data_IF_034490120963
#
_entry.id   IF_034490120963
#
_cell.length_a   1.000
_cell.length_b   1.000
_cell.length_c   1.000
_cell.angle_alpha   90.00
_cell.angle_beta   90.00
_cell.angle_gamma   90.00
#
_symmetry.space_group_name_H-M   'P 1'
#
loop_
_entity.id
_entity.type
_entity.pdbx_description
1 polymer ?
#
# COMPACT_ATOMS: atom_id res chain seq x y z
N UNK A 1 13.42 -2.80 76.28
CA UNK A 1 11.96 -3.69 76.71
C UNK A 1 11.08 -3.47 75.28
N UNK A 2 11.44 -5.25 74.99
CA UNK A 2 10.57 -5.76 73.33
C UNK A 2 9.37 -5.80 73.92
N UNK A 3 8.42 -4.97 73.49
CA UNK A 3 7.35 -5.52 73.52
C UNK A 3 6.73 -6.94 72.81
N UNK A 4 6.03 -7.78 73.20
CA UNK A 4 5.75 -9.07 72.76
C UNK A 4 4.65 -8.72 71.34
N UNK A 5 4.68 -9.56 70.55
CA UNK A 5 3.54 -9.14 69.27
C UNK A 5 2.20 -9.92 70.04
N UNK A 6 1.04 -9.22 69.42
CA UNK A 6 -0.31 -9.69 69.95
C UNK A 6 -0.51 -10.79 69.71
N UNK A 7 -1.25 -11.79 70.50
CA UNK A 7 -1.94 -13.22 70.22
C UNK A 7 -2.40 -12.86 68.77
N UNK A 8 -3.41 -14.00 67.79
CA UNK A 8 -3.58 -14.39 66.81
C UNK A 8 -5.23 -13.05 67.13
N UNK A 9 -5.75 -13.92 68.43
CA UNK A 9 -7.24 -13.51 68.97
C UNK A 9 -7.17 -12.17 69.06
N UNK A 10 -6.13 -11.29 69.78
CA UNK A 10 -6.16 -10.15 70.04
C UNK A 10 -6.14 -9.32 68.45
N UNK A 11 -5.49 -9.72 68.39
CA UNK A 11 -5.03 -8.79 66.67
C UNK A 11 -6.74 -9.20 66.11
N UNK A 12 -7.30 -10.26 66.00
CA UNK A 12 -8.63 -10.31 65.46
C UNK A 12 -9.45 -8.93 66.21
N UNK A 13 -9.72 -9.51 67.52
CA UNK A 13 -10.38 -8.15 68.16
C UNK A 13 -10.26 -6.90 68.05
N UNK A 14 -8.51 -6.73 67.83
CA UNK A 14 -8.06 -5.29 67.46
C UNK A 14 -8.55 -4.49 66.21
N UNK A 15 -8.53 -5.54 65.16
CA UNK A 15 -9.01 -5.28 63.49
C UNK A 15 -10.79 -5.27 63.46
N UNK A 16 -10.99 -6.08 64.23
CA UNK A 16 -12.85 -5.62 64.16
C UNK A 16 -13.03 -4.43 64.91
N UNK A 17 -12.42 -3.94 65.98
CA UNK A 17 -12.67 -2.71 66.48
C UNK A 17 -12.19 -1.40 65.85
N UNK A 18 -11.14 -1.86 64.93
CA UNK A 18 -10.32 -0.62 64.41
C UNK A 18 -10.76 -0.66 63.07
N UNK A 19 -11.64 -0.11 62.12
CA UNK A 19 -11.60 0.23 60.68
C UNK A 19 -10.25 0.94 60.28
N UNK A 20 -9.11 0.11 59.82
CA UNK A 20 -8.61 0.34 59.08
C UNK A 20 -8.37 1.51 57.46
N UNK A 21 -7.64 2.16 57.69
CA UNK A 21 -7.90 3.46 56.52
C UNK A 21 -7.19 2.78 55.48
N UNK A 22 -8.60 2.47 54.19
CA UNK A 22 -7.89 1.76 53.14
C UNK A 22 -6.42 1.69 52.56
N UNK A 23 -5.74 1.26 52.15
CA UNK A 23 -4.32 1.43 51.64
C UNK A 23 -4.98 2.14 50.01
N UNK A 24 -4.10 3.16 50.25
CA UNK A 24 -4.02 3.98 49.01
C UNK A 24 -4.01 2.80 47.86
N UNK A 25 -4.43 2.76 46.81
CA UNK A 25 -4.24 1.82 45.80
C UNK A 25 -3.31 2.95 44.79
N UNK A 26 -2.11 1.93 43.72
CA UNK A 26 -1.39 3.10 43.17
C UNK A 26 -2.41 3.31 41.93
N UNK A 27 -1.95 3.97 42.09
CA UNK A 27 -2.99 4.43 39.93
C UNK A 27 -2.45 3.94 39.12
N UNK A 28 -3.38 3.21 38.32
CA UNK A 28 -2.71 2.65 37.15
C UNK A 28 -1.54 2.96 36.22
N UNK A 29 -1.21 2.44 35.86
CA UNK A 29 0.32 2.00 35.00
C UNK A 29 -0.38 3.02 33.80
N UNK A 30 0.36 4.00 33.47
CA UNK A 30 -0.03 5.44 32.14
C UNK A 30 -0.45 4.06 31.12
N UNK A 31 0.50 2.84 31.00
CA UNK A 31 0.39 2.15 29.65
C UNK A 31 -1.03 2.08 29.38
N UNK A 32 -1.53 1.69 30.62
CA UNK A 32 -3.77 1.94 30.04
C UNK A 32 -4.31 2.62 29.31
N UNK A 33 -3.83 4.22 29.26
CA UNK A 33 -4.55 4.90 28.71
C UNK A 33 -3.56 5.45 27.23
N UNK A 34 -2.45 4.85 27.55
CA UNK A 34 -1.55 5.01 26.14
C UNK A 34 -2.38 3.99 25.15
N UNK A 35 -2.93 2.89 25.55
CA UNK A 35 -3.84 1.66 24.69
C UNK A 35 -3.93 2.03 23.31
N UNK A 36 -5.43 2.89 23.52
CA UNK A 36 -5.70 3.59 22.81
C UNK A 36 -5.46 4.72 21.75
N UNK A 37 -4.67 5.13 22.27
CA UNK A 37 -3.64 6.05 21.52
C UNK A 37 -2.39 5.40 20.73
N UNK A 38 -1.74 3.85 21.08
CA UNK A 38 -1.08 3.16 20.63
C UNK A 38 -1.89 2.47 19.12
N UNK A 39 -2.99 1.97 19.44
CA UNK A 39 -3.72 1.25 18.99
C UNK A 39 -4.15 2.15 17.36
N UNK A 40 -4.27 3.46 17.61
CA UNK A 40 -4.84 4.76 16.53
C UNK A 40 -3.52 4.96 15.91
N UNK A 41 -2.26 5.01 16.64
CA UNK A 41 -1.08 5.45 16.36
C UNK A 41 -0.93 4.06 15.12
N UNK A 42 -1.08 2.83 15.84
CA UNK A 42 -0.53 1.42 14.99
C UNK A 42 -1.65 1.26 14.14
N UNK A 43 -2.83 1.44 13.91
CA UNK A 43 -3.32 1.75 12.78
C UNK A 43 -2.72 2.39 11.48
N UNK A 44 -2.30 3.33 12.06
CA UNK A 44 -2.11 5.13 11.37
C UNK A 44 -0.81 4.67 11.03
N UNK A 45 0.62 4.69 11.40
CA UNK A 45 1.69 4.42 11.77
C UNK A 45 2.30 3.34 11.98
N UNK A 46 1.52 2.17 12.62
CA UNK A 46 2.40 1.23 13.29
C UNK A 46 2.69 0.06 11.87
N UNK A 47 3.59 -0.78 12.76
CA UNK A 47 4.42 -1.92 11.83
C UNK A 47 2.83 -2.85 10.65
N UNK A 48 1.70 -1.72 10.31
CA UNK A 48 0.72 -2.35 9.89
C UNK A 48 1.04 -1.97 8.29
N UNK A 49 -0.06 -1.81 7.39
CA UNK A 49 -0.24 -2.28 5.87
C UNK A 49 0.54 -0.31 5.47
N UNK A 50 0.22 0.51 6.19
CA UNK A 50 0.67 1.73 5.77
C UNK A 50 2.18 2.00 5.72
N UNK A 51 3.21 1.53 6.61
CA UNK A 51 4.55 1.58 5.71
C UNK A 51 4.62 0.88 4.33
N UNK A 52 4.12 -0.51 4.87
CA UNK A 52 4.10 -1.19 3.82
C UNK A 52 3.67 -1.13 2.25
N UNK A 53 2.65 -0.46 2.22
CA UNK A 53 1.95 0.11 1.24
C UNK A 53 2.50 1.45 0.66
N UNK A 54 3.17 2.81 2.08
CA UNK A 54 4.18 3.60 1.66
C UNK A 54 5.42 3.35 0.42
N UNK A 55 5.96 1.90 0.83
CA UNK A 55 7.35 1.30 0.11
C UNK A 55 6.90 0.68 -0.21
N UNK A 56 5.74 0.05 -0.88
CA UNK A 56 5.64 -1.00 -1.57
C UNK A 56 6.76 -1.41 -3.02
N UNK A 57 6.52 -0.37 -3.97
CA UNK A 57 7.21 -0.10 -5.13
C UNK A 57 8.81 -0.55 -4.76
N UNK A 58 9.02 -0.04 -3.46
CA UNK A 58 10.40 -0.32 -3.37
C UNK A 58 11.02 -1.95 -2.79
N UNK A 59 10.00 -2.15 -2.03
CA UNK A 59 10.41 -3.83 -1.50
C UNK A 59 10.30 -4.65 -2.50
N UNK A 60 8.96 -4.74 -3.22
CA UNK A 60 8.38 -5.54 -4.54
C UNK A 60 8.94 -5.23 -5.53
N UNK A 61 9.45 -4.38 -5.96
CA UNK A 61 9.97 -3.68 -7.41
C UNK A 61 8.65 -2.99 -7.84
N UNK A 62 9.22 -2.51 -9.25
CA UNK A 62 8.26 -1.27 -9.93
C UNK A 62 6.95 -2.63 -10.73
N UNK A 63 7.40 -3.76 -10.87
CA UNK A 63 6.60 -4.61 -11.97
C UNK A 63 5.59 -5.12 -11.11
N UNK A 64 5.63 -5.37 -9.97
CA UNK A 64 5.26 -6.40 -9.16
C UNK A 64 4.26 -5.10 -8.60
N UNK A 65 4.62 -4.04 -7.74
CA UNK A 65 3.84 -3.08 -7.14
C UNK A 65 2.97 -2.06 -8.27
N UNK A 66 3.14 -2.94 -9.57
CA UNK A 66 1.87 -1.70 -10.52
C UNK A 66 0.27 -2.99 -10.55
N UNK A 67 0.67 -3.88 -10.13
CA UNK A 67 -0.27 -5.16 -10.08
C UNK A 67 -1.17 -5.23 -8.94
N UNK A 68 -0.49 -4.77 -7.74
CA UNK A 68 -0.55 -5.46 -6.56
C UNK A 68 -0.28 -4.34 -5.95
N UNK A 69 -0.89 -4.39 -4.97
CA UNK A 69 -0.81 -3.38 -3.10
C UNK A 69 -1.41 -4.27 -1.83
N UNK A 70 -0.70 -3.97 -0.93
CA UNK A 70 -0.59 -4.52 0.18
C UNK A 70 -2.47 -4.17 1.09
N UNK A 71 -3.06 -4.60 1.59
CA UNK A 71 -4.18 -4.21 2.08
C UNK A 71 -4.08 -4.77 3.87
N UNK A 72 -3.59 -5.62 4.13
CA UNK A 72 -3.79 -6.05 5.70
C UNK A 72 -2.20 -7.18 6.18
N UNK A 73 -1.96 -6.49 7.04
CA UNK A 73 -0.98 -7.84 7.73
C UNK A 73 -1.79 -8.29 9.11
N UNK A 74 -2.01 -9.59 9.21
CA UNK A 74 -2.72 -10.47 10.14
C UNK A 74 -1.83 -10.77 11.27
N UNK A 75 -1.87 -10.19 12.42
CA UNK A 75 -0.96 -10.95 13.13
C UNK A 75 -1.59 -11.95 13.96
N UNK A 76 -1.58 -13.50 14.24
CA UNK A 76 -2.08 -14.35 15.35
C UNK A 76 -2.12 -13.83 16.88
N UNK A 77 -3.21 -13.65 17.65
CA UNK A 77 -3.82 -13.48 18.85
C UNK A 77 -2.52 -14.05 19.98
N UNK A 78 -1.97 -15.74 19.17
CA UNK A 78 -0.85 -16.38 20.10
C UNK A 78 0.67 -16.28 19.94
N UNK A 79 0.60 -15.22 19.15
CA UNK A 79 2.44 -15.34 18.62
C UNK A 79 2.82 -16.11 17.37
N UNK A 80 3.44 -15.39 17.00
CA UNK A 80 3.89 -16.07 15.44
C UNK A 80 3.82 -15.62 14.12
N UNK A 81 3.99 -16.08 12.84
CA UNK A 81 4.24 -15.69 12.02
C UNK A 81 3.09 -14.86 11.33
N UNK A 82 3.20 -13.87 10.59
CA UNK A 82 2.04 -12.99 10.35
C UNK A 82 1.49 -12.89 8.77
N UNK A 83 0.40 -13.11 8.19
CA UNK A 83 -0.36 -13.34 7.24
C UNK A 83 -0.59 -11.61 6.27
N UNK A 84 -0.02 -11.93 5.48
CA UNK A 84 0.19 -11.04 4.68
C UNK A 84 -0.96 -10.50 2.96
N UNK A 85 -2.18 -9.99 3.09
CA UNK A 85 -3.00 -9.82 2.29
C UNK A 85 -2.76 -8.76 1.37
N UNK A 86 -2.72 -9.00 -0.14
CA UNK A 86 -2.57 -8.39 -1.12
C UNK A 86 -3.64 -7.96 -2.35
N UNK A 87 -3.98 -7.37 -2.16
CA UNK A 87 -4.89 -6.68 -3.37
C UNK A 87 -4.51 -6.97 -4.95
N UNK A 88 -4.65 -7.92 -6.02
CA UNK A 88 -4.21 -7.98 -7.21
C UNK A 88 -5.34 -7.45 -8.29
N UNK A 89 -4.91 -6.33 -9.49
CA UNK A 89 -5.34 -6.26 -10.52
C UNK A 89 -5.58 -7.96 -11.46
N UNK A 90 -7.19 -8.03 -11.48
CA UNK A 90 -7.67 -9.73 -11.75
C UNK A 90 -6.82 -10.46 -12.96
N UNK A 91 -6.43 -9.53 -13.80
CA UNK A 91 -5.74 -10.76 -15.01
C UNK A 91 -4.34 -10.97 -14.54
N UNK A 92 -4.02 -10.65 -13.33
CA UNK A 92 -2.57 -10.66 -13.20
C UNK A 92 -2.47 -11.86 -11.93
N UNK A 93 -3.38 -12.28 -11.40
CA UNK A 93 -3.17 -12.96 -10.27
C UNK A 93 -2.71 -14.60 -10.14
N UNK A 94 -2.68 -14.88 -11.34
CA UNK A 94 -1.60 -16.38 -11.38
C UNK A 94 -0.33 -16.08 -11.88
N UNK A 95 0.14 -14.77 -12.34
CA UNK A 95 1.77 -14.33 -12.04
C UNK A 95 1.96 -14.60 -10.75
N UNK A 96 1.24 -13.26 -10.15
CA UNK A 96 1.14 -12.93 -8.46
C UNK A 96 1.58 -13.98 -7.91
N UNK A 97 0.92 -15.38 -8.13
CA UNK A 97 0.48 -16.36 -6.65
C UNK A 97 2.39 -17.45 -7.16
N UNK A 98 2.84 -17.85 -8.35
CA UNK A 98 3.88 -17.94 -8.47
C UNK A 98 5.13 -17.30 -8.32
N UNK A 99 4.56 -15.45 -8.32
CA UNK A 99 5.84 -14.75 -7.48
C UNK A 99 5.76 -14.93 -5.64
N UNK A 100 4.47 -15.42 -5.49
CA UNK A 100 4.64 -15.23 -4.03
C UNK A 100 5.65 -15.65 -2.80
N UNK A 101 6.06 -16.76 -3.16
CA UNK A 101 7.54 -16.56 -2.03
C UNK A 101 8.59 -15.68 -2.16
N UNK A 102 8.60 -15.44 -3.42
CA UNK A 102 9.71 -14.33 -3.68
C UNK A 102 9.42 -12.86 -3.26
N UNK A 103 7.70 -12.63 -3.46
CA UNK A 103 7.52 -10.95 -2.93
C UNK A 103 6.97 -12.04 -1.11
N UNK A 104 7.57 -12.64 -0.41
CA UNK A 104 7.15 -12.83 1.00
C UNK A 104 8.30 -13.19 1.28
N UNK A 105 9.73 -13.14 0.44
CA UNK A 105 11.04 -12.86 1.26
C UNK A 105 11.28 -11.74 1.07
N UNK A 106 11.09 -10.67 0.18
CA UNK A 106 11.37 -9.62 0.21
C UNK A 106 10.60 -8.78 0.61
N UNK A 107 9.63 -8.86 1.46
CA UNK A 107 8.58 -8.28 2.54
C UNK A 107 9.39 -8.94 3.58
N UNK A 108 9.85 -10.09 4.33
CA UNK A 108 10.70 -10.01 5.17
C UNK A 108 11.92 -9.53 5.42
N UNK A 109 12.53 -9.36 4.16
CA UNK A 109 13.82 -8.30 4.39
C UNK A 109 13.45 -7.25 5.00
N UNK A 110 12.43 -6.42 4.71
CA UNK A 110 11.69 -5.39 5.14
C UNK A 110 11.30 -5.47 6.46
N UNK A 111 10.54 -6.22 6.64
CA UNK A 111 9.84 -6.26 7.87
C UNK A 111 10.71 -7.34 9.13
N UNK A 112 11.79 -8.26 8.99
CA UNK A 112 12.66 -9.11 9.96
C UNK A 112 12.33 -10.60 9.45
N UNK A 113 13.35 -11.44 9.33
CA UNK A 113 12.85 -12.52 9.00
C UNK A 113 11.76 -13.74 9.72
N UNK A 114 11.19 -14.14 9.36
CA UNK A 114 10.12 -14.98 9.75
C UNK A 114 8.80 -13.93 10.03
N UNK A 115 8.87 -12.58 10.02
CA UNK A 115 7.70 -11.87 10.13
C UNK A 115 6.15 -12.46 9.48
N UNK A 116 7.02 -13.06 8.14
CA UNK A 116 5.11 -13.51 6.96
C UNK A 116 5.57 -14.68 6.79
N UNK A 117 4.72 -15.26 7.18
CA UNK A 117 4.68 -16.58 6.66
C UNK A 117 3.65 -17.16 5.47
N UNK A 118 2.29 -16.44 5.28
CA UNK A 118 1.57 -16.82 4.67
C UNK A 118 0.90 -15.79 3.86
N UNK A 119 0.83 -15.97 2.26
CA UNK A 119 0.18 -14.80 1.30
C UNK A 119 -0.96 -15.03 1.60
N UNK A 120 -2.06 -14.30 1.34
CA UNK A 120 -3.47 -14.03 0.78
C UNK A 120 -3.68 -13.24 -0.18
N UNK A 121 -4.31 -13.77 -1.63
CA UNK A 121 -4.70 -12.86 -2.85
C UNK A 121 -5.32 -13.06 -2.69
N UNK A 122 -6.21 -11.59 -2.47
CA UNK A 122 -7.32 -10.83 -3.38
C UNK A 122 -7.77 -10.40 -4.80
N UNK A 123 -8.14 -10.80 -5.39
CA UNK A 123 -8.49 -9.92 -6.96
C UNK A 123 -9.68 -8.85 -6.69
N UNK A 124 -9.06 -7.99 -7.23
CA UNK A 124 -9.97 -6.58 -7.08
C UNK A 124 -9.33 -5.21 -7.76
N UNK A 125 -10.09 -4.00 -7.95
CA UNK A 125 -9.62 -2.96 -8.56
C UNK A 125 -8.44 -2.61 -7.20
N UNK A 126 -8.17 -1.82 -7.89
CA UNK A 126 -6.39 -1.58 -7.15
C UNK A 126 -7.37 0.17 -6.96
N UNK A 127 -6.59 0.38 -5.37
CA UNK A 127 -6.46 1.64 -4.97
C UNK A 127 -5.40 2.47 -5.46
N UNK A 128 -5.13 3.36 -6.86
CA UNK A 128 -4.37 3.59 -7.30
C UNK A 128 -3.66 4.69 -6.36
N UNK A 129 -2.35 3.90 -5.76
CA UNK A 129 -1.74 4.74 -4.32
C UNK A 129 -0.61 5.50 -4.74
N UNK A 130 0.44 4.97 -6.37
CA UNK A 130 1.11 5.85 -6.80
C UNK A 130 0.78 6.17 -7.91
N UNK A 131 1.23 7.60 -7.73
CA UNK A 131 1.60 8.54 -8.51
C UNK A 131 0.02 9.55 -9.07
N UNK A 132 -0.08 10.53 -9.53
CA UNK A 132 -0.78 11.00 -10.69
C UNK A 132 -0.60 10.25 -11.78
N UNK A 133 -1.50 9.32 -12.41
CA UNK A 133 -2.01 8.55 -13.62
C UNK A 133 -0.94 8.90 -14.41
N UNK A 134 0.21 8.92 -14.91
CA UNK A 134 0.73 9.93 -16.07
C UNK A 134 -0.12 9.23 -17.29
N UNK A 135 -1.36 10.51 -16.92
CA UNK A 135 -2.38 10.52 -18.38
C UNK A 135 -1.50 10.23 -19.33
N UNK A 136 -2.09 9.23 -20.25
CA UNK A 136 -1.12 9.00 -21.16
C UNK A 136 -1.63 10.50 -21.73
N UNK A 137 -0.48 11.07 -22.54
CA UNK A 137 -0.38 12.16 -23.27
C UNK A 137 -1.04 11.79 -24.71
N UNK A 138 -2.38 11.46 -24.39
CA UNK A 138 -2.41 11.66 -26.24
C UNK A 138 -1.89 12.70 -26.83
N UNK A 139 -0.84 12.33 -27.41
CA UNK A 139 0.50 13.07 -28.15
C UNK A 139 -1.21 14.04 -29.32
N UNK A 140 -1.19 15.45 -28.38
CA UNK A 140 -1.80 16.03 -29.00
C UNK A 140 -1.38 16.20 -30.44
N UNK A 141 -2.74 15.59 -31.31
CA UNK A 141 -2.48 15.87 -33.06
C UNK A 141 -1.77 17.34 -33.18
N UNK A 142 -0.56 17.91 -33.50
CA UNK A 142 -0.32 19.27 -33.92
C UNK A 142 -0.67 19.25 -35.28
N UNK A 143 -1.29 20.22 -36.02
CA UNK A 143 -1.79 20.39 -37.67
C UNK A 143 -0.64 20.25 -38.03
N UNK A 144 -0.60 20.27 -39.13
CA UNK A 144 0.55 20.85 -40.12
C UNK A 144 0.93 22.08 -40.35
N UNK A 145 1.81 22.32 -40.71
CA UNK A 145 2.36 23.54 -40.33
C UNK A 145 1.19 23.84 -42.39
N UNK A 146 0.92 25.23 -42.56
CA UNK A 146 0.23 25.60 -44.10
C UNK A 146 1.13 25.28 -45.45
N UNK A 147 2.44 25.27 -44.86
CA UNK A 147 3.26 25.36 -46.19
C UNK A 147 3.31 23.72 -46.87
N UNK A 148 3.36 23.00 -45.33
CA UNK A 148 4.54 21.50 -45.84
C UNK A 148 2.54 20.97 -46.06
N UNK A 149 1.35 21.45 -46.00
CA UNK A 149 0.01 20.62 -46.15
C UNK A 149 0.04 21.52 -47.87
N UNK A 150 0.15 22.44 -48.34
CA UNK A 150 0.29 23.40 -49.64
C UNK A 150 1.13 22.42 -50.52
N UNK A 151 2.49 21.86 -50.17
CA UNK A 151 3.39 21.19 -50.86
C UNK A 151 2.95 19.82 -50.73
N UNK A 152 2.87 19.23 -49.93
CA UNK A 152 1.85 17.48 -49.76
C UNK A 152 0.40 17.74 -51.08
N UNK A 153 -0.03 18.86 -51.07
CA UNK A 153 -1.24 19.16 -51.85
C UNK A 153 -0.80 19.22 -53.18
N UNK A 154 0.01 19.84 -53.52
CA UNK A 154 0.95 19.90 -54.82
C UNK A 154 1.34 18.56 -55.42
N UNK A 155 1.80 17.89 -54.55
CA UNK A 155 2.89 16.35 -54.99
C UNK A 155 1.75 15.70 -55.61
N UNK A 156 0.75 16.07 -55.18
CA UNK A 156 -0.46 14.52 -55.16
C UNK A 156 -1.46 15.22 -56.07
N UNK A 157 -1.30 16.37 -56.99
CA UNK A 157 -1.83 17.22 -58.01
C UNK A 157 -2.71 16.15 -59.10
N UNK A 158 -1.98 15.80 -59.57
CA UNK A 158 -1.93 15.11 -60.38
C UNK A 158 -2.77 13.59 -60.24
N UNK A 159 -3.30 13.21 -59.40
CA UNK A 159 -4.37 11.91 -58.77
C UNK A 159 -5.38 13.11 -58.68
N UNK A 160 -6.29 12.13 -59.33
CA UNK A 160 -7.55 12.39 -59.66
C UNK A 160 -8.51 11.73 -58.17
N UNK A 161 -9.25 13.45 -58.55
CA UNK A 161 -10.13 12.86 -57.26
C UNK A 161 -11.14 11.59 -56.86
N UNK A 162 -10.46 11.27 -55.43
CA UNK A 162 -11.28 10.07 -54.91
C UNK A 162 -10.85 9.47 -53.34
N UNK A 163 -11.16 7.82 -53.41
CA UNK A 163 -10.32 7.50 -51.85
C UNK A 163 -9.09 7.51 -52.03
N UNK A 164 -8.52 7.11 -53.01
CA UNK A 164 -6.82 6.94 -53.35
C UNK A 164 -6.56 7.86 -52.67
N UNK A 165 -6.79 9.11 -53.46
CA UNK A 165 -5.83 10.78 -52.76
C UNK A 165 -6.08 11.12 -51.89
N UNK A 166 -7.82 10.73 -50.73
CA UNK A 166 -7.80 10.85 -49.65
C UNK A 166 -7.28 10.15 -48.75
N UNK A 167 -6.65 9.06 -48.86
CA UNK A 167 -5.63 8.07 -48.41
C UNK A 167 -4.28 8.62 -47.86
N UNK A 168 -3.89 8.83 -49.78
CA UNK A 168 -2.17 9.26 -49.83
C UNK A 168 -2.16 10.48 -49.14
N UNK A 169 -3.10 11.48 -49.18
CA UNK A 169 -3.50 12.97 -48.27
C UNK A 169 -2.84 12.51 -46.69
N UNK A 170 -4.19 11.49 -46.34
CA UNK A 170 -3.98 10.90 -44.87
C UNK A 170 -2.25 10.29 -44.64
N UNK A 171 -1.82 9.29 -45.18
CA UNK A 171 -0.80 9.03 -45.06
C UNK A 171 0.79 9.55 -45.50
N UNK A 172 0.87 11.09 -46.24
CA UNK A 172 1.77 11.96 -46.03
C UNK A 172 1.27 12.99 -44.66
N UNK A 173 0.58 13.17 -44.50
CA UNK A 173 0.10 13.78 -43.20
C UNK A 173 0.94 12.87 -42.08
N UNK A 174 1.13 11.88 -42.08
CA UNK A 174 0.74 10.79 -40.98
C UNK A 174 2.39 10.67 -41.27
N UNK A 175 3.21 10.59 -42.10
CA UNK A 175 4.93 10.89 -42.59
C UNK A 175 5.13 12.15 -42.22
N UNK A 176 5.03 12.87 -42.57
CA UNK A 176 5.45 14.46 -42.16
C UNK A 176 5.22 14.51 -40.68
N UNK A 177 4.15 14.35 -40.17
CA UNK A 177 4.05 14.28 -38.47
C UNK A 177 5.39 13.70 -37.84
N UNK A 178 5.68 12.73 -37.65
CA UNK A 178 6.78 11.50 -37.64
C UNK A 178 8.05 12.38 -37.78
N UNK A 179 8.39 13.17 -39.01
CA UNK A 179 9.83 13.62 -39.39
C UNK A 179 9.90 14.42 -38.58
N UNK A 180 8.25 15.47 -38.22
CA UNK A 180 8.90 16.65 -37.63
C UNK A 180 8.91 17.20 -35.99
N UNK A 181 9.16 15.70 -35.17
CA UNK A 181 8.58 15.24 -33.87
C UNK A 181 9.93 14.74 -33.66
#
# INVERSE_FOLDING_TARGET
MSRPLPTPAEAAAILSRKRTRPQHRPPPVAGRGLRRLLKDLDEKFGQGPGALQARWREIVGVDIAKRTEPVKLTKPRGGGPSALEIRVAGASAALIQHQAPEIVARVNLFLGAGTVNKLRIVQGPLRNLTGPALKTVRRRVVPLDAGQEAELARGLAEVPDGPLKAALLSLGRGVLRRHTG
#
